data_IF_710621926076
#
_entry.id   IF_710621926076
#
_cell.length_a   1.000
_cell.length_b   1.000
_cell.length_c   1.000
_cell.angle_alpha   90.00
_cell.angle_beta   90.00
_cell.angle_gamma   90.00
#
_symmetry.space_group_name_H-M   'P 1'
#
loop_
_entity.id
_entity.type
_entity.pdbx_description
1 polymer ?
#
# COMPACT_ATOMS: atom_id res chain seq x y z
N UNK A 1 9.83 14.45 -8.61
CA UNK A 1 9.18 13.90 -8.23
C UNK A 1 8.12 14.31 -7.60
N UNK A 2 6.43 14.38 -7.60
CA UNK A 2 5.47 14.46 -6.67
C UNK A 2 5.74 13.41 -5.29
N UNK A 3 5.58 13.91 -4.32
CA UNK A 3 5.98 13.24 -3.14
C UNK A 3 4.82 12.33 -3.42
N UNK A 4 4.90 11.04 -3.33
CA UNK A 4 3.67 10.12 -3.41
C UNK A 4 2.88 10.22 -2.06
N UNK A 5 1.84 11.11 -2.18
CA UNK A 5 0.52 11.22 -1.36
C UNK A 5 0.26 9.25 -0.57
N UNK A 6 1.22 9.25 0.37
CA UNK A 6 0.17 7.77 1.26
C UNK A 6 -0.91 8.14 2.53
N UNK A 7 -1.50 7.74 1.66
CA UNK A 7 -2.81 7.69 2.26
C UNK A 7 -2.50 6.48 3.50
N UNK A 8 -2.50 7.51 4.83
CA UNK A 8 -2.57 6.25 6.27
C UNK A 8 -4.39 6.23 6.12
N UNK A 9 -4.35 4.62 6.13
CA UNK A 9 -5.53 4.19 6.59
C UNK A 9 -5.85 4.22 8.46
N UNK A 10 -6.63 4.93 8.24
CA UNK A 10 -7.06 5.31 10.00
C UNK A 10 -7.36 4.62 10.87
N UNK A 11 -6.90 4.44 12.16
CA UNK A 11 -7.06 3.37 13.50
C UNK A 11 -8.76 3.73 13.98
N UNK A 12 -9.32 2.05 14.42
CA UNK A 12 -10.74 2.56 14.89
C UNK A 12 -10.39 2.81 16.36
N UNK A 13 -11.19 3.58 17.10
CA UNK A 13 -11.05 3.86 18.70
C UNK A 13 -12.16 2.77 18.92
N UNK A 14 -11.47 2.44 20.37
CA UNK A 14 -12.80 1.09 20.99
C UNK A 14 -13.38 2.12 21.78
N UNK A 15 -14.93 2.15 21.60
CA UNK A 15 -15.65 2.75 22.41
C UNK A 15 -16.57 1.26 23.34
N UNK A 16 -16.35 1.46 24.37
CA UNK A 16 -16.97 0.12 24.97
C UNK A 16 -18.87 -0.10 25.09
N UNK A 17 -19.15 -1.29 23.92
CA UNK A 17 -20.44 -1.20 23.78
C UNK A 17 -20.23 -3.05 23.27
N UNK A 18 -20.47 -3.93 24.22
CA UNK A 18 -20.13 -5.16 24.19
C UNK A 18 -21.15 -6.21 23.03
N UNK A 19 -20.84 -6.14 21.53
CA UNK A 19 -21.34 -7.09 20.92
C UNK A 19 -20.11 -7.66 20.34
N UNK A 20 -20.08 -9.30 20.20
CA UNK A 20 -18.96 -9.90 19.84
C UNK A 20 -18.69 -9.83 18.23
N UNK A 21 -19.69 -9.05 17.56
CA UNK A 21 -20.13 -8.92 16.42
C UNK A 21 -19.01 -7.90 16.10
N UNK A 22 -19.15 -6.64 16.56
CA UNK A 22 -18.33 -5.69 16.95
C UNK A 22 -17.14 -5.61 17.54
N UNK A 23 -16.50 -6.27 18.41
CA UNK A 23 -15.09 -6.61 18.41
C UNK A 23 -14.79 -7.28 17.01
N UNK A 24 -14.97 -8.65 16.45
CA UNK A 24 -14.37 -8.82 15.82
C UNK A 24 -14.44 -7.95 14.68
N UNK A 25 -15.46 -7.23 14.05
CA UNK A 25 -15.45 -6.30 13.60
C UNK A 25 -14.36 -5.25 13.63
N UNK A 26 -13.91 -4.69 15.11
CA UNK A 26 -13.15 -3.57 15.31
C UNK A 26 -11.32 -4.54 15.02
N UNK A 27 -11.17 -5.78 15.73
CA UNK A 27 -9.73 -6.49 15.12
C UNK A 27 -9.88 -6.49 14.05
N UNK A 28 -10.75 -6.90 13.27
CA UNK A 28 -10.88 -6.97 11.62
C UNK A 28 -9.84 -5.77 11.06
N UNK A 29 -10.64 -4.36 11.21
CA UNK A 29 -10.14 -3.19 11.08
C UNK A 29 -8.69 -2.98 11.44
N UNK A 30 -8.28 -3.00 12.22
CA UNK A 30 -7.17 -3.12 13.51
C UNK A 30 -5.86 -3.89 12.61
N UNK A 31 -6.38 -4.93 12.38
CA UNK A 31 -5.53 -6.17 11.72
C UNK A 31 -5.32 -5.26 9.92
N UNK A 32 -6.46 -4.71 9.79
CA UNK A 32 -5.81 -4.56 8.09
C UNK A 32 -5.20 -3.17 7.99
N UNK A 33 -5.89 -2.33 8.47
CA UNK A 33 -4.88 -1.04 9.46
C UNK A 33 -3.82 -0.84 9.29
N UNK A 34 -3.15 -2.01 10.16
CA UNK A 34 -1.99 -1.94 11.19
C UNK A 34 -0.93 -2.69 9.50
N UNK A 35 -1.57 -3.38 9.05
CA UNK A 35 -1.07 -4.18 8.05
C UNK A 35 -0.78 -3.23 6.81
N UNK A 36 -1.25 -2.68 6.79
CA UNK A 36 -1.27 -1.65 5.66
C UNK A 36 -0.59 -0.09 5.97
N UNK A 37 -0.81 0.38 7.43
CA UNK A 37 0.41 1.47 7.34
C UNK A 37 1.90 1.06 7.73
N UNK A 38 2.05 -0.31 8.27
CA UNK A 38 3.45 -0.99 8.18
C UNK A 38 4.02 -1.18 6.95
N UNK A 39 3.18 -1.42 6.28
CA UNK A 39 3.78 -2.13 4.58
C UNK A 39 4.36 -0.47 3.92
N UNK A 40 3.07 0.59 4.38
CA UNK A 40 3.39 2.36 3.37
C UNK A 40 4.72 2.26 3.95
N UNK A 41 4.80 2.50 4.94
CA UNK A 41 6.13 2.91 5.36
C UNK A 41 7.47 1.90 5.61
N UNK A 42 7.54 0.58 5.57
CA UNK A 42 8.28 0.09 4.38
C UNK A 42 8.64 0.64 3.16
N UNK A 43 7.21 0.54 2.36
CA UNK A 43 7.53 0.69 0.59
C UNK A 43 7.99 2.22 0.56
N UNK A 44 7.69 3.37 1.27
CA UNK A 44 8.19 4.99 1.01
C UNK A 44 9.78 4.58 1.12
N UNK A 45 9.90 3.76 2.22
CA UNK A 45 11.62 3.89 2.57
C UNK A 45 12.87 3.31 1.23
N UNK A 46 11.73 2.22 0.61
CA UNK A 46 12.61 1.52 -0.66
C UNK A 46 12.45 2.24 -1.51
N UNK A 47 11.40 3.03 -1.94
CA UNK A 47 11.31 3.76 -3.17
C UNK A 47 12.34 4.74 -2.52
N UNK A 48 12.48 5.46 -1.31
CA UNK A 48 13.35 6.61 -1.58
C UNK A 48 15.00 5.71 -1.56
N UNK A 49 15.61 4.68 -1.18
CA UNK A 49 16.46 3.73 -1.56
C UNK A 49 16.88 3.53 -3.00
N UNK A 50 15.92 3.53 -3.68
CA UNK A 50 15.92 3.11 -5.45
C UNK A 50 16.06 4.97 -5.90
N UNK A 51 15.59 5.79 -5.32
CA UNK A 51 15.04 6.90 -6.44
C UNK A 51 16.09 8.01 -5.90
N UNK A 52 17.18 7.94 -5.01
CA UNK A 52 17.77 8.54 -4.02
C UNK A 52 19.36 8.80 -4.68
N UNK A 53 18.90 10.31 -5.20
CA UNK A 53 20.94 10.46 -5.79
C UNK A 53 22.15 10.07 -4.74
N UNK A 54 22.54 9.09 -5.86
CA UNK A 54 23.71 8.34 -4.76
C UNK A 54 23.65 7.33 -4.42
N UNK A 55 22.36 6.67 -4.54
CA UNK A 55 22.25 4.97 -4.62
C UNK A 55 23.13 4.22 -5.04
N UNK A 56 23.36 3.35 -5.15
CA UNK A 56 24.34 2.25 -5.83
C UNK A 56 23.03 0.89 -6.22
N UNK A 57 23.60 0.59 -7.77
CA UNK A 57 22.48 -0.78 -8.28
C UNK A 57 22.18 -1.46 -7.34
N UNK A 58 23.11 -2.20 -6.13
CA UNK A 58 23.08 -3.17 -5.05
C UNK A 58 22.03 -2.61 -4.22
N UNK A 59 22.06 -1.38 -3.69
CA UNK A 59 20.94 -0.86 -3.08
C UNK A 59 19.47 -0.79 -3.28
N UNK A 60 19.51 -0.43 -4.63
CA UNK A 60 18.47 -0.34 -5.43
C UNK A 60 17.64 -1.76 -5.53
N UNK A 61 18.29 -2.68 -5.96
CA UNK A 61 18.42 -4.40 -6.05
C UNK A 61 17.88 -5.16 -4.41
N UNK A 62 18.50 -4.64 -3.32
CA UNK A 62 18.06 -5.01 -2.14
C UNK A 62 16.63 -4.75 -1.81
N UNK A 63 16.56 -3.61 -1.76
CA UNK A 63 14.91 -2.55 -2.05
C UNK A 63 13.88 -3.03 -3.00
N UNK A 64 14.15 -3.65 -3.83
CA UNK A 64 13.29 -4.27 -5.03
C UNK A 64 12.96 -5.48 -4.28
N UNK A 65 14.13 -6.25 -3.69
CA UNK A 65 13.41 -7.80 -3.44
C UNK A 65 12.65 -7.48 -1.71
N UNK A 66 13.26 -6.54 -0.90
CA UNK A 66 12.18 -6.34 0.31
C UNK A 66 10.51 -5.70 -0.22
N UNK A 67 10.61 -5.07 -1.28
CA UNK A 67 9.22 -4.36 -1.70
C UNK A 67 8.43 -5.33 -1.85
N UNK A 68 9.17 -6.37 -3.01
CA UNK A 68 7.97 -7.51 -3.63
C UNK A 68 8.09 -8.37 -2.29
N UNK A 69 8.88 -9.48 -1.56
CA UNK A 69 8.76 -9.66 -0.31
C UNK A 69 7.89 -9.38 0.78
N UNK A 70 7.89 -7.87 1.02
CA UNK A 70 6.38 -7.22 1.92
C UNK A 70 5.16 -7.11 1.23
N UNK A 71 5.07 -6.84 -0.08
CA UNK A 71 4.41 -7.08 -0.70
C UNK A 71 3.51 -8.03 -0.80
N UNK A 72 3.89 -9.03 -1.21
CA UNK A 72 3.80 -10.70 -1.00
C UNK A 72 3.13 -11.09 0.19
N UNK A 73 3.99 -10.75 1.24
CA UNK A 73 3.71 -11.18 2.57
C UNK A 73 2.26 -10.23 3.36
N UNK A 74 1.78 -9.10 2.69
CA UNK A 74 0.74 -8.84 3.39
C UNK A 74 -0.39 -8.79 2.19
N UNK A 75 -0.18 -9.66 1.22
CA UNK A 75 -1.23 -10.03 0.39
C UNK A 75 -1.53 -11.23 0.88
N UNK A 76 -0.90 -12.38 1.37
CA UNK A 76 -0.68 -13.51 2.21
C UNK A 76 -1.32 -13.51 3.09
N UNK A 77 -1.30 -12.63 4.47
CA UNK A 77 -2.00 -12.70 5.33
C UNK A 77 -3.33 -11.80 4.95
N UNK A 78 -3.66 -10.78 4.04
CA UNK A 78 -4.92 -10.43 3.89
C UNK A 78 -5.59 -11.66 3.08
N UNK A 79 -5.33 -12.64 1.73
CA UNK A 79 -5.68 -13.87 1.47
C UNK A 79 -6.13 -14.79 2.77
N UNK A 80 -5.59 -14.67 3.87
CA UNK A 80 -5.87 -15.66 4.73
C UNK A 80 -6.54 -14.98 5.74
N UNK A 81 -6.98 -13.27 5.79
CA UNK A 81 -7.85 -13.18 6.51
C UNK A 81 -9.63 -13.40 5.84
N UNK A 82 -10.72 -13.71 6.80
CA UNK A 82 -11.93 -14.07 6.34
C UNK A 82 -12.79 -12.82 6.70
N UNK A 83 -13.16 -11.61 5.47
CA UNK A 83 -13.92 -10.89 5.60
C UNK A 83 -14.99 -10.82 6.06
N UNK A 84 -16.38 -10.48 6.69
CA UNK A 84 -17.44 -10.42 6.87
C UNK A 84 -18.22 -9.61 5.87
N UNK A 85 -19.21 -9.79 5.21
CA UNK A 85 -20.04 -9.26 4.21
C UNK A 85 -19.80 -7.71 4.48
N UNK A 86 -20.13 -7.34 5.48
CA UNK A 86 -19.54 -5.25 5.43
C UNK A 86 -17.92 -5.15 5.73
N UNK A 87 -17.39 -6.07 5.64
CA UNK A 87 -15.60 -5.63 5.36
C UNK A 87 -15.31 -6.11 3.99
N UNK A 88 -16.08 -6.71 3.31
CA UNK A 88 -15.65 -7.14 1.84
C UNK A 88 -15.08 -6.26 0.92
N UNK A 89 -16.22 -5.28 0.90
CA UNK A 89 -15.17 -4.19 -0.04
C UNK A 89 -14.09 -3.17 0.31
N UNK A 90 -13.96 -2.93 1.81
CA UNK A 90 -12.96 -2.58 2.15
C UNK A 90 -11.96 -3.51 2.06
N UNK A 91 -11.96 -4.29 2.38
CA UNK A 91 -10.73 -6.01 1.92
C UNK A 91 -10.26 -5.69 0.47
N UNK A 92 -11.12 -5.81 -0.34
CA UNK A 92 -10.82 -6.09 -2.08
C UNK A 92 -10.12 -4.69 -2.16
N UNK A 93 -10.81 -3.61 -1.87
CA UNK A 93 -9.96 -2.13 -2.42
C UNK A 93 -8.30 -2.28 -1.60
N UNK A 94 -8.25 -2.62 -0.33
CA UNK A 94 -6.87 -2.74 0.04
C UNK A 94 -5.78 -3.81 -0.56
N UNK A 95 -6.95 -5.24 -0.94
CA UNK A 95 -6.21 -6.09 -2.18
C UNK A 95 -6.06 -5.64 -3.48
N UNK A 96 -6.55 -4.94 -3.88
CA UNK A 96 -6.67 -3.79 -5.44
C UNK A 96 -5.18 -2.88 -5.48
N UNK A 97 -5.38 -2.33 -4.06
CA UNK A 97 -3.93 -1.01 -4.48
C UNK A 97 -2.74 -2.33 -3.85
N UNK A 98 -2.30 -3.35 -3.27
CA UNK A 98 -1.00 -4.28 -2.81
C UNK A 98 -0.86 -4.62 -4.23
N UNK A 99 -2.35 -5.58 -5.21
CA UNK A 99 -1.69 -5.92 -6.20
C UNK A 99 -0.96 -5.07 -7.30
N UNK A 100 -2.26 -3.86 -7.74
CA UNK A 100 -1.15 -2.59 -8.39
C UNK A 100 -0.12 -2.47 -8.04
N UNK A 101 0.59 -2.32 -6.82
CA UNK A 101 2.13 -2.30 -6.65
C UNK A 101 2.71 -2.96 -6.95
N UNK A 102 2.51 -4.56 -6.96
CA UNK A 102 2.82 -5.52 -7.45
C UNK A 102 3.14 -5.75 -8.73
N UNK A 103 2.02 -5.75 -9.43
CA UNK A 103 2.13 -5.94 -10.93
C UNK A 103 2.71 -4.52 -11.74
N UNK A 104 2.49 -3.45 -11.50
CA UNK A 104 2.48 -1.99 -11.97
C UNK A 104 3.73 -1.73 -11.41
N UNK A 105 3.85 -1.04 -9.95
CA UNK A 105 4.88 -0.22 -9.38
C UNK A 105 6.33 -0.85 -9.09
N UNK A 106 6.48 -1.78 -8.62
CA UNK A 106 7.62 -2.84 -8.52
C UNK A 106 7.98 -3.10 -9.83
N UNK A 107 7.51 -3.35 -10.91
CA UNK A 107 7.74 -3.33 -12.44
C UNK A 107 8.73 -2.45 -12.57
N UNK A 108 8.18 -0.93 -12.50
CA UNK A 108 8.42 0.42 -13.05
C UNK A 108 9.50 0.94 -12.40
N UNK A 109 9.34 0.59 -10.74
CA UNK A 109 11.18 0.75 -9.82
C UNK A 109 12.34 -0.16 -10.79
N UNK A 110 12.06 -1.35 -10.76
CA UNK A 110 12.52 -2.45 -11.46
C UNK A 110 13.34 -1.62 -13.24
N UNK A 111 12.96 -1.06 -13.50
CA UNK A 111 13.09 -0.62 -14.84
C UNK A 111 13.65 0.37 -14.39
N UNK A 112 13.84 1.33 -13.42
CA UNK A 112 14.47 2.53 -13.07
C UNK A 112 15.74 2.39 -12.49
N UNK A 113 16.00 1.11 -11.63
CA UNK A 113 16.69 0.39 -11.22
C UNK A 113 18.06 -0.11 -12.04
N UNK A 114 17.29 -0.50 -12.83
CA UNK A 114 18.03 -1.02 -14.35
C UNK A 114 19.27 -0.24 -14.94
N UNK A 115 18.49 1.18 -15.02
CA UNK A 115 19.15 1.95 -15.94
C UNK A 115 19.71 2.89 -15.06
N UNK A 116 20.10 2.61 -13.54
CA UNK A 116 20.51 3.90 -13.25
C UNK A 116 22.44 3.77 -13.21
N UNK A 117 22.55 4.97 -13.09
CA UNK A 117 24.22 5.07 -13.75
C UNK A 117 24.35 4.93 -15.07
N UNK A 118 22.66 5.06 -16.22
CA UNK A 118 23.28 5.19 -17.64
C UNK A 118 23.26 6.54 -17.66
N UNK A 119 23.67 7.01 -18.65
CA UNK A 119 23.90 8.77 -19.11
C UNK A 119 22.50 8.92 -20.28
N UNK A 120 21.41 8.07 -19.93
CA UNK A 120 20.20 8.03 -20.95
C UNK A 120 19.27 8.58 -20.70
N UNK A 121 18.98 10.22 -20.42
CA UNK A 121 18.17 11.10 -19.55
C UNK A 121 16.89 10.71 -20.15
N UNK A 122 16.47 10.49 -21.59
CA UNK A 122 15.16 10.23 -21.85
C UNK A 122 14.35 9.06 -21.85
N UNK A 123 15.41 7.75 -21.40
CA UNK A 123 14.49 6.78 -21.19
C UNK A 123 14.12 6.90 -19.46
N UNK A 124 15.29 7.28 -18.29
CA UNK A 124 14.80 7.59 -17.37
C UNK A 124 13.57 8.55 -16.97
N UNK A 125 13.38 9.53 -18.12
CA UNK A 125 12.49 10.43 -17.93
C UNK A 125 11.32 9.38 -18.58
N UNK A 126 10.96 8.40 -19.43
CA UNK A 126 10.35 7.72 -19.62
C UNK A 126 9.40 6.98 -18.21
N UNK A 127 10.36 6.18 -17.62
CA UNK A 127 10.05 5.17 -16.70
C UNK A 127 9.04 5.97 -15.59
N UNK A 128 9.95 7.12 -15.06
CA UNK A 128 9.49 8.36 -14.04
C UNK A 128 8.14 8.47 -14.85
N UNK A 129 7.77 8.84 -15.51
CA UNK A 129 6.57 9.20 -16.00
C UNK A 129 5.56 8.39 -15.95
N UNK A 130 5.65 7.23 -16.24
CA UNK A 130 5.16 5.72 -16.34
C UNK A 130 5.04 5.69 -14.61
N UNK A 131 5.80 5.54 -13.80
CA UNK A 131 6.04 5.46 -12.34
C UNK A 131 4.64 6.51 -12.09
N UNK A 132 5.01 7.69 -12.02
CA UNK A 132 4.10 8.62 -11.30
C UNK A 132 2.99 8.56 -12.07
N UNK A 133 2.44 8.11 -13.08
CA UNK A 133 1.48 7.68 -13.26
C UNK A 133 0.68 6.68 -12.75
N UNK A 134 1.33 5.47 -12.42
CA UNK A 134 1.22 3.98 -11.52
C UNK A 134 1.37 4.76 -10.31
N UNK A 135 1.83 5.63 -9.58
CA UNK A 135 1.44 5.62 -8.29
C UNK A 135 0.31 7.12 -8.13
N UNK A 136 -0.11 7.70 -9.04
CA UNK A 136 -1.42 8.72 -9.15
C UNK A 136 -2.99 7.20 -9.24
N UNK A 137 -2.56 6.66 -9.89
CA UNK A 137 -3.53 5.02 -9.88
C UNK A 137 -3.57 4.66 -8.49
N UNK A 138 -2.29 4.51 -7.65
CA UNK A 138 -2.43 3.75 -6.15
C UNK A 138 -3.06 4.62 -5.80
N UNK A 139 -2.55 5.60 -5.42
CA UNK A 139 -3.27 7.14 -4.76
C UNK A 139 -4.98 7.51 -5.01
N UNK A 140 -5.53 7.24 -6.17
CA UNK A 140 -6.89 6.79 -6.26
C UNK A 140 -7.43 5.72 -5.37
N UNK A 141 -6.74 4.25 -5.83
CA UNK A 141 -6.99 3.38 -5.04
C UNK A 141 -6.96 3.38 -3.77
N UNK A 142 -6.15 4.03 -3.14
CA UNK A 142 -6.14 4.29 -1.66
C UNK A 142 -7.26 4.97 -1.12
N UNK A 143 -7.76 6.63 -1.93
CA UNK A 143 -8.86 6.76 -1.64
C UNK A 143 -9.92 6.13 -1.69
N UNK A 144 -10.16 5.29 -2.16
CA UNK A 144 -11.37 4.49 -2.42
C UNK A 144 -11.34 3.63 -1.55
N UNK A 145 -10.44 2.52 -1.17
CA UNK A 145 -9.74 1.79 0.76
C UNK A 145 -10.19 2.20 1.78
N UNK A 146 -9.70 4.01 1.59
CA UNK A 146 -10.09 4.44 2.86
C UNK A 146 -11.84 5.27 2.35
N UNK A 147 -12.33 5.41 1.55
CA UNK A 147 -13.70 5.52 2.01
C UNK A 147 -14.59 4.15 2.17
N UNK A 148 -14.01 2.55 1.71
CA UNK A 148 -14.45 1.86 1.83
C UNK A 148 -14.46 1.14 3.11
N UNK A 149 -13.41 1.62 3.75
CA UNK A 149 -12.87 1.29 5.81
C UNK A 149 -14.16 2.28 6.21
N UNK A 150 -14.27 3.79 6.16
CA UNK A 150 -15.47 4.76 6.91
C UNK A 150 -16.97 4.52 6.78
N UNK A 151 -17.19 3.47 5.18
CA UNK A 151 -18.10 2.76 4.98
C UNK A 151 -18.44 1.89 5.98
N UNK A 152 -17.11 0.59 6.06
CA UNK A 152 -17.24 -0.72 7.14
C UNK A 152 -17.70 0.02 8.29
N UNK A 153 -16.85 0.81 8.49
CA UNK A 153 -16.90 1.47 9.99
C UNK A 153 -18.43 1.90 10.74
N UNK A 154 -18.71 2.98 9.81
CA UNK A 154 -20.35 3.38 9.88
C UNK A 154 -20.86 2.14 10.10
N UNK A 155 -21.15 1.18 9.23
CA UNK A 155 -22.22 0.13 9.29
C UNK A 155 -22.12 -0.98 10.61
N UNK A 156 -20.99 -0.94 10.77
CA UNK A 156 -20.78 -1.86 12.04
C UNK A 156 -20.60 -0.63 13.72
N UNK A 157 -20.84 0.09 13.62
CA UNK A 157 -20.78 1.08 14.82
C UNK A 157 -19.79 1.51 15.09
N UNK A 158 -18.28 1.74 14.44
CA UNK A 158 -16.94 1.57 14.95
C UNK A 158 -17.08 3.13 14.57
N UNK A 159 -16.25 4.35 15.28
CA UNK A 159 -15.44 5.92 14.62
C UNK A 159 -14.11 5.22 14.31
N UNK A 160 -13.77 5.64 13.25
CA UNK A 160 -12.94 5.22 12.31
C UNK A 160 -11.84 7.23 13.00
N UNK A 161 -10.50 7.59 13.04
CA UNK A 161 -10.46 8.52 13.03
C UNK A 161 -9.48 8.81 11.91
#
# INVERSE_FOLDING_TARGET
MNKIKTLVLAAAAAVAFNSCTQQNAQKYNETVVGLYAGYVNNFGNDVNKITAEGSTKENADAALKHMSSTTDSCLGVLNGLKPSDDAKDFHNKVVAVLNTVKTEAIPELQKLASIKGTDNVDEYNKVIDSYNATSDKISKLEDEAGKAQEAFAHKVGMKVQ
#
